data_IF_998567603492
#
_entry.id   IF_998567603492
#
_cell.length_a   1.000
_cell.length_b   1.000
_cell.length_c   1.000
_cell.angle_alpha   90.00
_cell.angle_beta   90.00
_cell.angle_gamma   90.00
#
_symmetry.space_group_name_H-M   'P 1'
#
loop_
_entity.id
_entity.type
_entity.pdbx_description
1 polymer ?
#
# COMPACT_ATOMS: atom_id res chain seq x y z
N UNK A 1 -10.56 -3.35 6.90
CA UNK A 1 -10.74 -2.25 6.06
C UNK A 1 -9.24 -2.13 5.35
N UNK A 2 -9.10 -1.90 4.70
CA UNK A 2 -7.34 -1.17 3.60
C UNK A 2 -7.43 0.09 3.42
N UNK A 3 -6.14 0.43 4.11
CA UNK A 3 -5.53 2.05 4.32
C UNK A 3 -4.11 1.80 3.08
N UNK A 4 -4.44 2.36 1.79
CA UNK A 4 -2.97 2.18 1.09
C UNK A 4 -2.12 3.92 0.77
N UNK A 5 -1.53 3.51 0.74
CA UNK A 5 -0.45 5.08 0.54
C UNK A 5 0.45 4.87 -0.73
N UNK A 6 0.05 5.50 -1.90
CA UNK A 6 0.77 5.36 -3.18
C UNK A 6 1.71 6.91 -3.13
N UNK A 7 3.44 6.28 -3.67
CA UNK A 7 4.16 8.00 -3.90
C UNK A 7 5.14 7.64 -5.01
N UNK A 8 6.01 8.99 -5.13
CA UNK A 8 7.37 8.49 -5.39
C UNK A 8 8.25 9.33 -4.65
N UNK A 9 9.39 9.02 -4.71
CA UNK A 9 10.34 9.94 -4.31
C UNK A 9 11.15 10.56 -5.24
N UNK A 10 11.58 11.83 -5.00
CA UNK A 10 12.25 12.78 -5.97
C UNK A 10 13.80 12.92 -5.86
N UNK A 11 14.59 12.45 -4.75
CA UNK A 11 15.91 12.24 -4.64
C UNK A 11 16.38 11.30 -4.83
N UNK A 12 17.22 10.76 -5.92
CA UNK A 12 17.52 9.31 -5.84
C UNK A 12 18.90 9.35 -4.66
N UNK A 13 19.64 10.19 -4.12
CA UNK A 13 20.63 9.78 -3.38
C UNK A 13 20.44 9.69 -1.81
N UNK A 14 19.09 9.94 -1.77
CA UNK A 14 18.47 9.41 -0.64
C UNK A 14 17.13 8.64 -0.47
N UNK A 15 16.47 8.25 -1.77
CA UNK A 15 15.83 7.27 -1.84
C UNK A 15 16.10 5.94 -1.02
N UNK A 16 16.93 5.13 -0.78
CA UNK A 16 17.45 4.74 -0.07
C UNK A 16 17.39 4.18 1.51
N UNK A 17 17.67 5.19 1.72
CA UNK A 17 18.15 5.57 3.33
C UNK A 17 16.58 6.31 3.73
N UNK A 18 15.69 6.85 2.71
CA UNK A 18 14.08 7.13 3.06
C UNK A 18 13.33 5.51 3.45
N UNK A 19 13.37 4.83 2.27
CA UNK A 19 12.68 3.67 1.90
C UNK A 19 13.40 2.59 3.46
N UNK A 20 14.82 2.97 3.73
CA UNK A 20 14.80 1.91 5.44
C UNK A 20 14.36 2.32 6.45
N UNK A 21 13.80 4.07 6.24
CA UNK A 21 13.90 4.97 7.59
C UNK A 21 11.84 4.67 7.41
N UNK A 22 10.96 4.36 6.34
CA UNK A 22 9.87 4.19 5.76
C UNK A 22 9.63 2.82 6.45
N UNK A 23 10.54 1.70 5.81
CA UNK A 23 10.42 0.50 6.36
C UNK A 23 10.39 -0.03 7.60
N UNK A 24 10.93 0.51 8.67
CA UNK A 24 11.44 0.58 9.94
C UNK A 24 10.86 1.63 10.63
N UNK A 25 11.23 2.45 11.01
CA UNK A 25 10.67 3.41 11.96
C UNK A 25 9.67 4.11 11.88
N UNK A 26 9.04 4.39 10.62
CA UNK A 26 7.39 4.96 10.41
C UNK A 26 6.70 4.33 10.08
N UNK A 27 6.96 2.71 9.52
CA UNK A 27 6.15 1.46 10.02
C UNK A 27 6.04 1.55 11.59
N UNK A 28 6.89 1.20 12.20
CA UNK A 28 6.88 0.82 13.78
C UNK A 28 5.43 1.88 14.34
N UNK A 29 5.85 3.54 14.37
CA UNK A 29 5.08 4.63 14.51
C UNK A 29 3.96 4.37 13.99
N UNK A 30 3.28 3.84 12.83
CA UNK A 30 1.94 3.66 12.29
C UNK A 30 1.42 2.56 12.97
N UNK A 31 2.29 1.70 13.00
CA UNK A 31 1.87 -0.12 13.98
C UNK A 31 1.44 0.69 15.13
N UNK A 32 1.71 1.32 15.70
CA UNK A 32 2.01 1.76 17.32
C UNK A 32 0.27 2.36 17.69
N UNK A 33 -0.42 2.84 16.61
CA UNK A 33 -1.67 3.70 16.50
C UNK A 33 -2.79 2.75 16.87
N UNK A 34 -3.70 3.18 17.86
CA UNK A 34 -4.57 2.00 17.79
C UNK A 34 -5.42 1.65 16.70
N UNK A 35 -5.62 0.78 16.06
CA UNK A 35 -6.74 0.92 15.00
C UNK A 35 -5.36 -0.06 13.91
N UNK A 36 -4.45 0.58 13.45
CA UNK A 36 -3.77 -0.30 12.79
C UNK A 36 -3.19 -1.79 13.21
N UNK A 37 -3.78 -2.74 12.09
CA UNK A 37 -3.53 -4.17 12.74
C UNK A 37 -2.52 -4.69 11.79
N UNK A 38 -1.85 -4.43 10.40
CA UNK A 38 -0.31 -4.81 9.42
C UNK A 38 -0.79 -3.54 8.70
N UNK A 39 0.52 -3.80 8.21
CA UNK A 39 1.38 -2.93 7.61
C UNK A 39 2.32 -3.65 6.36
N UNK A 40 2.44 -3.40 5.29
CA UNK A 40 3.53 -3.89 4.62
C UNK A 40 3.70 -3.16 2.95
N UNK A 41 5.05 -3.07 2.55
CA UNK A 41 5.34 -1.99 1.57
C UNK A 41 5.65 -2.95 0.43
N UNK A 42 5.93 -2.39 -1.11
CA UNK A 42 5.86 -2.60 -1.76
C UNK A 42 6.80 -1.64 -3.06
N UNK A 43 7.08 -2.06 -4.08
CA UNK A 43 7.73 -1.59 -4.78
C UNK A 43 7.53 -2.00 -6.56
N UNK A 44 6.93 -0.81 -7.37
CA UNK A 44 6.83 -1.54 -8.75
C UNK A 44 7.56 -2.29 -9.37
N UNK A 45 7.77 -3.37 -9.75
CA UNK A 45 8.71 -3.89 -10.65
C UNK A 45 8.58 -3.65 -12.57
N UNK A 46 7.36 -2.76 -12.91
CA UNK A 46 7.24 -1.77 -13.95
C UNK A 46 6.96 -0.04 -13.97
N UNK A 47 7.16 0.11 -14.96
CA UNK A 47 6.78 1.92 -14.45
C UNK A 47 6.09 2.65 -14.44
N UNK A 48 5.66 3.35 -13.10
CA UNK A 48 5.00 3.66 -12.69
C UNK A 48 5.25 5.01 -11.92
N UNK A 49 4.11 6.10 -11.79
CA UNK A 49 4.33 7.51 -11.47
C UNK A 49 4.22 7.53 -10.08
N UNK A 50 3.64 6.12 -9.38
CA UNK A 50 4.00 6.11 -7.99
C UNK A 50 4.37 4.77 -7.45
N UNK A 51 5.56 4.94 -7.54
CA UNK A 51 6.67 2.86 -7.91
C UNK A 51 6.34 2.73 -6.54
N UNK A 52 6.01 3.60 -5.28
CA UNK A 52 6.07 2.71 -3.66
C UNK A 52 4.72 2.78 -3.29
N UNK A 53 4.08 1.37 -2.70
CA UNK A 53 3.11 1.58 -2.37
C UNK A 53 3.18 0.71 -1.14
N UNK A 54 2.23 1.37 -0.25
CA UNK A 54 1.97 0.58 1.18
C UNK A 54 0.49 0.52 1.10
N UNK A 55 0.35 -0.74 1.91
CA UNK A 55 -0.87 -1.08 2.71
C UNK A 55 -1.19 -1.47 4.06
N UNK A 56 -1.84 -0.79 4.53
CA UNK A 56 -1.95 -0.72 5.92
C UNK A 56 -3.65 -2.00 6.39
N UNK A 57 -3.93 -2.59 7.08
CA UNK A 57 -5.23 -2.85 7.51
C UNK A 57 -5.50 -2.28 8.60
N UNK A 58 -6.81 -1.25 8.69
CA UNK A 58 -7.20 -0.67 9.73
C UNK A 58 -8.54 -0.75 9.86
N UNK A 59 -8.80 -0.84 11.18
CA UNK A 59 -10.35 -0.91 11.82
C UNK A 59 -11.49 0.15 11.03
N UNK A 60 -11.13 1.19 10.92
CA UNK A 60 -12.26 2.49 10.57
C UNK A 60 -11.77 3.26 10.11
N UNK A 61 -12.35 4.25 9.09
CA UNK A 61 -11.52 5.25 8.37
C UNK A 61 -11.77 6.43 9.64
N UNK A 62 -12.22 6.50 11.04
CA UNK A 62 -11.91 7.35 11.59
C UNK A 62 -10.44 7.10 12.45
N UNK A 63 -9.95 5.91 12.19
CA UNK A 63 -8.75 5.78 12.86
C UNK A 63 -8.21 7.15 12.31
N UNK A 64 -7.99 7.61 10.77
CA UNK A 64 -7.22 8.46 10.31
C UNK A 64 -7.51 9.79 10.75
N UNK A 65 -8.55 10.06 11.17
CA UNK A 65 -9.18 11.31 11.38
C UNK A 65 -8.89 11.45 12.99
N UNK A 66 -8.35 10.70 13.64
CA UNK A 66 -8.15 10.49 14.91
C UNK A 66 -6.58 11.35 15.58
N UNK A 67 -6.83 11.74 17.06
CA UNK A 67 -5.31 12.45 17.34
C UNK A 67 -4.07 11.48 17.52
N UNK A 68 -4.54 10.29 17.60
CA UNK A 68 -3.44 9.37 18.28
C UNK A 68 -2.86 8.93 16.20
N UNK A 69 -3.36 8.97 16.01
CA UNK A 69 -3.12 9.18 13.97
C UNK A 69 -2.16 10.27 13.96
N UNK A 70 -2.77 11.29 14.02
CA UNK A 70 -1.75 12.59 13.73
C UNK A 70 -0.79 12.81 14.51
N UNK A 71 -0.89 12.16 15.71
CA UNK A 71 0.17 12.58 17.01
C UNK A 71 1.08 11.58 16.70
N UNK A 72 0.89 10.37 16.14
CA UNK A 72 2.05 8.93 15.80
C UNK A 72 2.75 9.22 13.94
N UNK A 73 2.54 10.60 13.79
CA UNK A 73 2.46 10.93 12.31
C UNK A 73 2.01 10.51 11.34
N UNK A 74 1.05 9.71 11.21
CA UNK A 74 0.06 9.48 10.27
C UNK A 74 0.03 10.45 9.43
N UNK A 75 -0.10 10.17 8.19
CA UNK A 75 -0.49 11.41 7.10
C UNK A 75 0.67 12.66 7.20
N UNK A 76 1.54 12.09 7.57
CA UNK A 76 3.01 12.57 7.25
C UNK A 76 4.41 12.17 7.05
N UNK A 77 5.47 12.83 7.00
CA UNK A 77 6.50 12.42 7.07
C UNK A 77 7.47 13.15 7.99
N UNK A 78 8.85 12.63 8.42
CA UNK A 78 10.12 13.44 9.22
C UNK A 78 10.19 14.74 7.67
N UNK A 79 10.00 15.65 8.13
CA UNK A 79 10.24 16.88 7.44
C UNK A 79 11.85 16.89 6.69
N UNK A 80 12.61 15.92 6.68
CA UNK A 80 13.63 15.95 5.74
C UNK A 80 13.25 15.16 4.57
N UNK A 81 12.58 14.12 4.84
CA UNK A 81 12.21 13.21 3.53
C UNK A 81 10.58 14.05 2.89
N UNK A 82 9.86 14.84 3.62
CA UNK A 82 8.92 15.11 3.29
C UNK A 82 8.57 15.91 1.77
N UNK A 83 9.59 16.54 2.13
CA UNK A 83 9.36 17.59 0.43
C UNK A 83 9.58 16.97 -0.68
N UNK A 84 10.27 15.68 -0.69
CA UNK A 84 10.83 14.56 -1.68
C UNK A 84 9.63 14.09 -2.15
N UNK A 85 9.01 13.42 -1.20
CA UNK A 85 7.69 12.66 -1.53
C UNK A 85 6.47 13.06 -2.49
N UNK A 86 6.41 12.44 -3.60
CA UNK A 86 5.80 12.94 -4.96
C UNK A 86 4.40 12.13 -5.47
N UNK A 87 3.38 12.55 -6.59
CA UNK A 87 2.87 11.78 -6.23
C UNK A 87 1.65 10.86 -5.67
N UNK A 88 1.65 12.17 -4.23
CA UNK A 88 1.20 11.02 -3.10
C UNK A 88 -0.44 11.06 -3.00
N UNK A 89 -0.34 10.10 -2.84
CA UNK A 89 -2.09 9.41 -2.82
C UNK A 89 -2.15 8.54 -1.40
N UNK A 90 -3.51 8.91 -1.32
CA UNK A 90 -4.11 8.46 0.51
C UNK A 90 -5.39 7.49 -0.12
N UNK A 91 -6.01 6.39 -0.34
CA UNK A 91 -6.83 5.70 -0.75
C UNK A 91 -7.38 4.90 0.69
N UNK A 92 -9.05 4.79 0.66
CA UNK A 92 -9.12 3.84 1.99
C UNK A 92 -10.28 2.75 1.18
N UNK A 93 -9.96 1.36 1.31
CA UNK A 93 -10.79 0.84 0.45
C UNK A 93 -11.55 -0.41 1.90
N UNK A 94 -12.73 -0.77 1.43
CA UNK A 94 -13.85 -2.13 2.19
C UNK A 94 -13.54 -3.07 1.04
N UNK A 95 -14.10 -4.28 1.42
CA UNK A 95 -14.16 -5.23 0.78
C UNK A 95 -13.82 -6.55 1.49
N UNK A 96 -12.41 -6.33 1.71
CA UNK A 96 -11.68 -6.93 3.08
C UNK A 96 -11.05 -6.53 4.33
N UNK A 97 -11.37 -7.45 5.29
CA UNK A 97 -11.34 -7.07 6.54
C UNK A 97 -9.87 -7.36 6.73
N UNK A 98 -8.98 -8.18 6.28
CA UNK A 98 -7.29 -7.53 6.40
C UNK A 98 -6.69 -8.20 4.67
N UNK A 99 -5.54 -6.88 4.78
CA UNK A 99 -4.83 -7.27 3.45
C UNK A 99 -4.16 -8.51 3.41
N UNK A 100 -4.11 -9.25 2.05
CA UNK A 100 -2.73 -10.55 2.27
C UNK A 100 -2.30 -10.23 2.23
N UNK A 101 -0.98 -10.86 3.43
CA UNK A 101 0.49 -11.10 3.38
C UNK A 101 0.68 -11.47 2.13
N UNK A 102 1.57 -10.43 1.52
CA UNK A 102 2.31 -11.31 0.26
C UNK A 102 3.93 -11.64 0.40
N UNK A 103 4.58 -13.08 0.17
CA UNK A 103 5.56 -13.59 0.75
C UNK A 103 6.67 -13.24 -0.18
N UNK A 104 7.73 -12.81 0.09
CA UNK A 104 8.96 -12.28 -0.96
C UNK A 104 9.26 -13.35 -1.82
N UNK A 105 8.91 -14.18 -2.59
CA UNK A 105 8.37 -15.12 -3.65
C UNK A 105 7.21 -15.12 -4.35
N UNK A 106 5.90 -14.16 -4.19
CA UNK A 106 5.18 -13.66 -4.54
C UNK A 106 5.29 -12.41 -5.13
N UNK A 107 3.85 -11.72 -5.89
CA UNK A 107 3.88 -10.62 -6.05
C UNK A 107 2.47 -9.93 -5.88
N UNK A 108 2.62 -8.97 -5.85
CA UNK A 108 0.49 -7.77 -5.67
C UNK A 108 0.44 -7.72 -7.11
N UNK A 109 -0.44 -7.34 -8.05
CA UNK A 109 -1.02 -7.00 -8.89
C UNK A 109 -2.28 -6.42 -8.38
N UNK A 110 -2.01 -4.98 -9.26
CA UNK A 110 -3.23 -3.79 -8.32
C UNK A 110 -4.14 -3.44 -9.78
N UNK A 111 -5.19 -3.28 -9.77
CA UNK A 111 -6.23 -2.88 -11.02
C UNK A 111 -7.31 -2.24 -10.86
N UNK A 112 -7.31 -1.12 -11.06
CA UNK A 112 -8.21 -0.10 -10.94
C UNK A 112 -9.47 0.16 -12.27
N UNK A 113 -9.32 -1.09 -13.05
CA UNK A 113 -10.41 -0.88 -14.36
C UNK A 113 -10.48 -2.66 -14.65
N UNK A 114 -11.55 -2.67 -13.99
CA UNK A 114 -11.92 -4.36 -13.99
C UNK A 114 -12.13 -4.91 -15.29
N UNK A 115 -13.54 -3.86 -16.13
CA UNK A 115 -13.31 -4.13 -17.75
C UNK A 115 -12.11 -4.27 -18.46
N UNK A 116 -10.93 -4.07 -18.17
CA UNK A 116 -9.96 -3.99 -18.79
C UNK A 116 -9.22 -5.29 -18.65
N UNK A 117 -9.53 -5.97 -17.45
CA UNK A 117 -8.97 -7.09 -16.91
C UNK A 117 -9.85 -8.35 -17.19
N UNK A 118 -11.09 -8.26 -18.41
CA UNK A 118 -11.72 -9.39 -18.35
C UNK A 118 -10.96 -10.97 -19.24
N UNK A 119 -11.01 -11.73 -18.97
CA UNK A 119 -10.24 -13.10 -19.46
C UNK A 119 -9.01 -12.89 -19.32
N UNK A 120 -8.23 -12.25 -18.40
CA UNK A 120 -6.75 -12.50 -17.46
C UNK A 120 -7.13 -13.19 -16.21
N UNK A 121 -6.11 -14.21 -16.30
CA UNK A 121 -6.05 -15.32 -15.59
C UNK A 121 -5.68 -14.82 -14.08
N UNK A 122 -5.89 -13.95 -13.49
CA UNK A 122 -5.55 -13.26 -12.32
C UNK A 122 -6.92 -13.26 -11.03
N UNK A 123 -7.08 -14.32 -10.39
CA UNK A 123 -8.10 -14.31 -9.12
C UNK A 123 -8.47 -12.48 -8.39
N UNK A 124 -8.54 -11.44 -9.22
CA UNK A 124 -8.68 -10.14 -8.32
C UNK A 124 -9.63 -10.29 -7.23
N UNK A 125 -9.35 -9.87 -6.14
CA UNK A 125 -10.68 -9.23 -4.62
C UNK A 125 -10.65 -7.94 -5.41
N UNK A 126 -11.90 -7.52 -5.43
CA UNK A 126 -12.26 -5.91 -5.48
C UNK A 126 -13.13 -5.25 -4.53
N UNK A 127 -11.93 -4.33 -4.17
CA UNK A 127 -12.09 -3.37 -3.32
C UNK A 127 -13.32 -1.99 -3.44
N UNK A 128 -13.64 -1.88 -3.03
CA UNK A 128 -14.81 -0.84 -2.98
C UNK A 128 -14.32 0.29 -2.27
N UNK A 129 -14.18 1.77 -2.90
CA UNK A 129 -13.61 2.81 -2.35
C UNK A 129 -14.40 3.56 -1.02
N UNK A 130 -13.77 3.84 0.08
CA UNK A 130 -14.51 3.99 0.84
C UNK A 130 -14.18 5.53 1.76
N UNK A 131 -13.56 6.16 1.22
CA UNK A 131 -13.05 7.61 1.48
C UNK A 131 -11.42 7.80 1.27
N UNK A 132 -11.29 9.15 1.36
CA UNK A 132 -9.79 9.43 0.96
C UNK A 132 -9.76 9.91 -0.31
N UNK A 133 -9.09 9.53 -1.23
CA UNK A 133 -8.92 9.58 -1.93
C UNK A 133 -9.44 8.53 -3.11
N UNK A 134 -11.20 9.15 -4.20
CA UNK A 134 -11.98 8.23 -4.78
C UNK A 134 -11.99 7.99 -5.76
N UNK A 135 -10.68 8.41 -6.28
CA UNK A 135 -10.07 8.18 -7.98
C UNK A 135 -10.14 7.62 -8.80
N UNK A 136 -10.11 6.01 -7.34
CA UNK A 136 -10.44 4.85 -8.22
C UNK A 136 -11.51 4.62 -7.21
N UNK A 137 -12.59 4.20 -7.93
CA UNK A 137 -14.06 3.66 -7.32
C UNK A 137 -14.09 2.50 -6.85
N UNK A 138 -13.10 1.92 -7.73
CA UNK A 138 -12.90 0.24 -7.29
C UNK A 138 -11.45 0.01 -7.74
N UNK A 139 -10.87 -1.01 -6.61
CA UNK A 139 -9.33 -1.59 -6.99
C UNK A 139 -9.30 -2.69 -6.43
N UNK A 140 -8.76 -3.83 -7.63
CA UNK A 140 -8.53 -5.09 -8.07
C UNK A 140 -7.28 -5.13 -7.22
N UNK A 141 -6.74 -6.33 -6.12
CA UNK A 141 -5.86 -6.73 -5.44
C UNK A 141 -5.99 -8.17 -6.08
N UNK A 142 -4.58 -8.99 -6.34
CA UNK A 142 -4.38 -9.87 -6.31
C UNK A 142 -2.94 -10.66 -5.83
N UNK A 143 -2.79 -11.72 -4.92
CA UNK A 143 -1.07 -12.25 -5.42
C UNK A 143 -1.51 -13.29 -6.27
N UNK A 144 -0.09 -13.03 -6.72
CA UNK A 144 0.56 -13.77 -7.57
C UNK A 144 2.11 -14.13 -7.66
N UNK A 145 2.50 -15.40 -8.58
CA UNK A 145 3.80 -15.62 -9.00
C UNK A 145 4.64 -14.65 -9.43
N UNK A 146 5.93 -14.99 -9.87
CA UNK A 146 6.48 -14.28 -10.36
C UNK A 146 6.56 -14.68 -12.08
N UNK A 147 6.01 -15.52 -11.88
CA UNK A 147 5.96 -16.08 -13.82
C UNK A 147 4.68 -15.04 -14.12
N UNK A 148 3.96 -15.05 -13.38
CA UNK A 148 3.00 -13.92 -13.92
C UNK A 148 2.75 -12.72 -13.86
N UNK A 149 4.12 -12.59 -12.60
CA UNK A 149 4.31 -10.94 -12.62
C UNK A 149 4.90 -10.35 -13.88
N UNK A 150 5.77 -11.11 -14.21
CA UNK A 150 6.45 -10.82 -15.59
C UNK A 150 5.93 -10.83 -16.62
N UNK A 151 4.73 -11.75 -16.74
CA UNK A 151 4.02 -12.11 -17.69
C UNK A 151 2.89 -10.40 -17.70
N UNK A 152 2.33 -10.26 -16.54
CA UNK A 152 1.51 -9.06 -16.60
C UNK A 152 2.14 -7.32 -16.55
N UNK A 153 3.48 -7.69 -15.88
CA UNK A 153 3.92 -6.43 -16.54
C UNK A 153 4.24 -5.67 -17.79
N UNK A 154 4.29 -6.87 -18.79
CA UNK A 154 4.62 -6.74 -19.97
C UNK A 154 3.61 -6.23 -20.80
N UNK A 155 2.45 -7.09 -20.40
CA UNK A 155 1.46 -7.69 -21.69
C UNK A 155 0.36 -6.88 -21.24
N UNK A 156 0.48 -6.17 -19.69
CA UNK A 156 -0.80 -5.25 -19.65
C UNK A 156 0.21 -3.70 -19.09
N UNK A 157 0.79 -3.45 -19.32
CA UNK A 157 1.22 -2.07 -19.07
C UNK A 157 0.22 -0.85 -19.16
N UNK A 158 -0.06 -0.42 -17.76
CA UNK A 158 -0.86 1.02 -17.71
C UNK A 158 -1.95 0.40 -17.30
N UNK A 159 -2.20 -0.80 -17.35
CA UNK A 159 -3.57 -1.47 -16.73
C UNK A 159 -3.70 -2.42 -15.58
N UNK A 160 -2.79 -3.15 -15.48
CA UNK A 160 -1.92 -3.95 -14.08
C UNK A 160 -0.71 -3.10 -13.45
N UNK A 161 -0.79 -2.95 -12.30
CA UNK A 161 0.61 -2.41 -11.97
C UNK A 161 0.56 -3.66 -10.84
N UNK A 162 2.11 -3.90 -11.16
CA UNK A 162 2.59 -5.28 -10.04
C UNK A 162 4.06 -4.60 -9.43
N UNK A 163 3.40 -5.04 -8.19
CA UNK A 163 4.46 -4.53 -7.16
C UNK A 163 5.17 -6.25 -5.97
N UNK A 164 6.83 -5.78 -6.38
CA UNK A 164 7.20 -6.58 -5.29
C UNK A 164 7.94 -6.37 -3.96
N UNK A 165 6.90 -7.31 -2.84
CA UNK A 165 7.40 -7.01 -1.29
C UNK A 165 8.74 -6.50 -1.27
N UNK A 166 8.83 -5.22 -0.51
CA UNK A 166 9.87 -4.97 -0.15
C UNK A 166 10.63 -5.44 2.18
N UNK A 167 9.37 -6.07 1.91
CA UNK A 167 9.30 -6.49 3.63
C UNK A 167 8.32 -7.39 3.58
N UNK A 168 8.21 -8.37 4.88
CA UNK A 168 7.02 -9.46 5.10
C UNK A 168 6.40 -8.05 5.65
N UNK A 169 5.00 -8.55 5.59
CA UNK A 169 3.53 -8.17 6.26
C UNK A 169 4.17 -8.05 7.86
N UNK A 170 4.01 -6.70 8.42
CA UNK A 170 4.02 -6.81 10.14
C UNK A 170 2.72 -6.26 10.57
N UNK A 171 2.72 -7.17 11.71
CA UNK A 171 1.83 -6.58 12.19
C UNK A 171 1.62 -5.72 13.35
N UNK A 172 0.34 -5.32 14.00
CA UNK A 172 0.62 -3.91 15.39
C UNK A 172 1.51 -5.43 16.98
N UNK A 173 1.40 -4.09 17.54
CA UNK A 173 2.77 -4.76 18.96
C UNK A 173 0.98 -5.90 19.44
N UNK A 174 2.02 -7.26 20.40
CA UNK A 174 1.28 -7.63 20.90
C UNK A 174 0.26 -6.79 21.90
N UNK A 175 -0.69 -7.02 22.75
CA UNK A 175 -1.02 -6.51 24.10
C UNK A 175 -1.70 -4.86 23.90
N UNK A 176 -1.78 -4.32 22.64
CA UNK A 176 -2.38 -3.40 22.54
C UNK A 176 -4.34 -3.74 22.77
N UNK A 177 -4.51 -2.96 23.64
CA UNK A 177 -5.96 -3.19 23.64
C UNK A 177 -6.92 -2.22 22.93
N UNK A 178 -7.72 -2.82 22.30
CA UNK A 178 -8.78 -1.85 21.20
C UNK A 178 -9.47 -0.91 22.60
N UNK A 179 -9.52 0.16 22.29
CA UNK A 179 -10.29 1.35 22.96
C UNK A 179 -11.71 1.13 22.61
#
# INVERSE_FOLDING_TARGET
MLYMVECAFSDPAREQAWNDYYSSRKLNEVLAVPGFRTSQRFKAIGESTAPYLTIHTVDSLDVLTGGAYRGGGGGSFDQSYQSNITNWRRSFYGGLDRAPAIAENELLAVCDQPDQVKGVAVDFVWLATAGLDASAPRRGIARIDRTQAERLARTHRGVINVYAPMMPQRQEPAGKQPR
#
